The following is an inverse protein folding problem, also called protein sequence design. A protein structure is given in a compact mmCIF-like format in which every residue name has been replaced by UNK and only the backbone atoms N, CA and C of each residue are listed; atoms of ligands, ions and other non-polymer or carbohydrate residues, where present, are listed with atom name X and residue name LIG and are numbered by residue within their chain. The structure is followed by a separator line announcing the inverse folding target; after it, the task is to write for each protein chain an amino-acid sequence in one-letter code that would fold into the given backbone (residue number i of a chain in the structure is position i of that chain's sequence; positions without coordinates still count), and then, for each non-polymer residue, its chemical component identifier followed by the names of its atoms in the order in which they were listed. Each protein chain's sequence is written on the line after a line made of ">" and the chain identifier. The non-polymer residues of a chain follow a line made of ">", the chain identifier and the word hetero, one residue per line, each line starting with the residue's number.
data_IF_561043458924
#
_entry.id   IF_561043458924
#
_cell.length_a   1.000
_cell.length_b   1.000
_cell.length_c   1.000
_cell.angle_alpha   90.00
_cell.angle_beta   90.00
_cell.angle_gamma   90.00
#
_symmetry.space_group_name_H-M   'P 1'
#
loop_
_entity.id
_entity.type
_entity.pdbx_description
1 polymer ?
#
# COMPACT_ATOMS: atom_id res chain seq x y z
N UNK A 1 40.82 55.23 -37.25
CA UNK A 1 39.61 54.12 -37.09
C UNK A 1 38.65 54.93 -38.06
N UNK A 2 38.28 53.61 -39.01
CA UNK A 2 36.77 54.25 -39.33
C UNK A 2 36.28 52.95 -39.93
N UNK A 3 35.31 52.40 -39.90
CA UNK A 3 34.60 50.68 -40.98
C UNK A 3 33.02 51.36 -40.69
N UNK A 4 32.95 51.28 -42.17
CA UNK A 4 31.52 50.18 -42.29
C UNK A 4 31.79 49.22 -43.42
N UNK A 5 31.02 48.14 -43.73
CA UNK A 5 29.72 47.63 -43.79
C UNK A 5 28.73 47.89 -45.01
N UNK A 6 28.42 47.85 -45.49
CA UNK A 6 28.27 46.11 -45.88
C UNK A 6 26.50 45.45 -46.39
N UNK A 7 26.44 44.80 -47.74
CA UNK A 7 25.64 44.41 -48.05
C UNK A 7 26.36 43.42 -48.95
N UNK A 8 25.41 41.88 -49.21
CA UNK A 8 23.87 41.01 -49.61
C UNK A 8 24.11 41.84 -51.42
N UNK A 9 23.52 40.94 -51.95
CA UNK A 9 22.31 39.82 -52.00
C UNK A 9 22.20 39.21 -53.14
N UNK A 10 22.30 38.05 -53.36
CA UNK A 10 22.29 36.24 -52.88
C UNK A 10 21.62 35.29 -53.97
N UNK A 11 22.52 33.81 -53.73
CA UNK A 11 21.87 32.46 -54.23
C UNK A 11 21.71 32.60 -55.86
N UNK A 12 21.31 31.47 -56.70
CA UNK A 12 21.77 29.54 -56.26
C UNK A 12 21.58 29.06 -58.08
N UNK A 13 22.47 27.85 -57.49
CA UNK A 13 22.03 26.42 -58.48
C UNK A 13 22.08 26.47 -60.09
N UNK A 14 22.75 25.27 -60.43
CA UNK A 14 22.33 24.53 -61.42
C UNK A 14 22.83 23.21 -60.90
N UNK A 15 22.48 21.81 -61.32
CA UNK A 15 22.30 20.55 -60.52
C UNK A 15 22.63 19.35 -61.77
N UNK A 16 23.10 18.18 -61.36
CA UNK A 16 23.08 17.18 -62.09
C UNK A 16 23.35 16.69 -63.70
N UNK A 17 24.17 15.71 -64.46
CA UNK A 17 24.22 14.31 -63.38
C UNK A 17 26.21 13.99 -63.78
N UNK A 18 26.62 13.15 -63.17
CA UNK A 18 26.72 11.71 -63.52
C UNK A 18 27.00 10.91 -62.60
N UNK A 19 26.70 9.85 -61.81
CA UNK A 19 27.19 9.13 -61.17
C UNK A 19 27.81 7.86 -61.79
N UNK A 20 28.98 6.93 -61.22
CA UNK A 20 29.78 6.27 -62.00
C UNK A 20 30.80 5.63 -60.69
N UNK A 21 30.42 4.36 -59.98
CA UNK A 21 30.50 3.88 -58.82
C UNK A 21 32.68 3.78 -58.40
N UNK A 22 32.87 3.69 -57.38
CA UNK A 22 34.06 3.78 -57.41
C UNK A 22 34.55 2.15 -56.78
N UNK A 23 35.23 1.96 -57.53
CA UNK A 23 35.50 0.07 -56.95
C UNK A 23 36.67 0.39 -55.63
N UNK A 24 36.23 0.17 -54.63
CA UNK A 24 37.32 -0.01 -53.39
C UNK A 24 38.09 -1.19 -53.55
N UNK A 25 39.64 -0.94 -54.15
CA UNK A 25 40.27 -2.26 -53.82
C UNK A 25 40.20 -3.56 -53.13
N UNK A 26 40.02 -4.60 -53.27
CA UNK A 26 39.48 -5.52 -51.95
C UNK A 26 41.01 -5.97 -51.40
N UNK A 27 40.96 -5.66 -50.42
CA UNK A 27 41.82 -6.06 -49.04
C UNK A 27 42.06 -7.14 -49.50
N UNK A 28 43.87 -7.01 -49.28
CA UNK A 28 44.71 -8.31 -49.51
C UNK A 28 45.12 -8.69 -47.94
N UNK A 29 45.31 -10.08 -47.58
CA UNK A 29 45.62 -10.63 -46.58
C UNK A 29 46.77 -9.72 -45.37
N UNK A 30 47.49 -8.82 -45.90
CA UNK A 30 48.03 -7.88 -45.43
C UNK A 30 47.70 -6.50 -44.77
N UNK A 31 46.18 -6.54 -45.08
CA UNK A 31 46.04 -5.21 -44.20
C UNK A 31 45.44 -5.59 -42.88
N UNK A 32 45.05 -6.78 -42.65
CA UNK A 32 44.57 -7.15 -41.18
C UNK A 32 45.72 -6.68 -40.54
N UNK A 33 44.63 -6.29 -39.17
CA UNK A 33 45.62 -6.36 -37.97
C UNK A 33 46.48 -8.14 -37.74
N UNK A 34 47.50 -7.98 -37.15
CA UNK A 34 47.99 -9.17 -36.80
C UNK A 34 47.08 -9.95 -35.58
N UNK A 35 46.62 -10.45 -35.62
CA UNK A 35 46.18 -11.92 -35.16
C UNK A 35 47.30 -11.89 -33.66
N UNK A 36 47.88 -10.79 -32.83
CA UNK A 36 48.66 -10.48 -32.00
C UNK A 36 47.56 -11.13 -30.74
N UNK A 37 47.97 -12.30 -30.65
CA UNK A 37 47.46 -12.87 -29.38
C UNK A 37 48.20 -12.47 -27.60
N UNK A 38 47.88 -11.28 -28.07
CA UNK A 38 48.15 -10.24 -26.73
C UNK A 38 47.04 -11.45 -25.62
N UNK A 39 48.14 -12.14 -24.93
CA UNK A 39 47.49 -12.89 -23.92
C UNK A 39 46.57 -11.95 -22.99
N UNK A 40 45.03 -12.64 -23.62
CA UNK A 40 43.55 -12.15 -22.68
C UNK A 40 43.78 -12.39 -21.39
N UNK A 41 44.74 -12.36 -20.52
CA UNK A 41 44.83 -12.04 -18.75
C UNK A 41 43.47 -12.03 -18.93
N UNK A 42 42.15 -12.48 -18.49
CA UNK A 42 41.33 -11.58 -17.75
C UNK A 42 41.90 -11.90 -16.41
N UNK A 43 41.97 -10.66 -16.29
CA UNK A 43 42.31 -9.92 -15.01
C UNK A 43 41.34 -9.95 -14.11
N UNK A 44 41.02 -11.06 -13.29
CA UNK A 44 39.94 -11.25 -12.12
C UNK A 44 40.01 -9.70 -11.16
N UNK A 45 39.05 -8.69 -11.59
CA UNK A 45 39.31 -7.53 -10.57
C UNK A 45 38.55 -7.59 -9.44
N UNK A 46 38.30 -9.00 -8.99
CA UNK A 46 38.17 -9.52 -7.54
C UNK A 46 39.70 -10.44 -6.98
N UNK A 47 40.91 -10.23 -7.43
CA UNK A 47 42.45 -10.38 -7.42
C UNK A 47 42.85 -9.31 -7.31
N UNK A 48 42.32 -8.50 -6.13
CA UNK A 48 43.03 -7.58 -5.33
C UNK A 48 44.93 -8.04 -5.05
N UNK A 49 45.77 -7.64 -6.03
CA UNK A 49 46.99 -8.12 -6.07
C UNK A 49 47.31 -7.04 -4.60
N UNK A 50 47.14 -7.70 -3.07
CA UNK A 50 47.61 -7.36 -2.29
C UNK A 50 49.22 -7.03 -2.19
N UNK A 51 48.80 -5.95 -2.48
CA UNK A 51 50.80 -5.64 -2.56
C UNK A 51 51.76 -5.24 -1.63
N UNK A 52 51.06 -4.94 -0.35
CA UNK A 52 52.13 -4.81 0.86
C UNK A 52 52.91 -6.49 0.88
N UNK A 53 53.98 -6.36 1.69
CA UNK A 53 54.93 -7.05 2.17
C UNK A 53 53.90 -7.66 3.63
N UNK A 54 54.72 -8.73 3.64
CA UNK A 54 54.17 -9.29 5.55
C UNK A 54 55.35 -8.81 6.55
N UNK A 55 54.23 -7.95 7.59
CA UNK A 55 53.25 -8.49 7.89
C UNK A 55 51.92 -7.24 7.65
N UNK A 56 52.40 -6.12 6.77
CA UNK A 56 51.35 -5.02 6.27
C UNK A 56 49.73 -5.99 5.83
N UNK A 57 50.95 -7.01 4.97
CA UNK A 57 49.65 -7.57 4.15
C UNK A 57 48.69 -8.13 4.84
N UNK A 58 48.82 -8.93 5.73
CA UNK A 58 48.07 -9.16 6.76
C UNK A 58 46.95 -8.47 7.51
N UNK A 59 47.85 -7.51 7.92
CA UNK A 59 46.94 -6.25 9.01
C UNK A 59 45.62 -5.64 7.47
N UNK A 60 46.42 -5.15 6.62
CA UNK A 60 45.29 -5.38 5.15
C UNK A 60 44.16 -5.78 4.94
N UNK A 61 44.09 -7.23 5.22
CA UNK A 61 43.23 -8.16 5.45
C UNK A 61 42.44 -8.18 6.66
N UNK A 62 42.68 -7.96 7.58
CA UNK A 62 41.82 -8.26 8.53
C UNK A 62 41.23 -6.46 8.95
N UNK A 63 41.50 -5.08 8.46
CA UNK A 63 40.66 -4.27 8.16
C UNK A 63 40.00 -3.95 7.35
N UNK A 64 40.42 -4.25 6.19
CA UNK A 64 39.17 -4.75 4.98
C UNK A 64 37.82 -5.95 5.28
N UNK A 65 38.42 -6.94 5.73
CA UNK A 65 37.26 -7.77 6.70
C UNK A 65 36.56 -7.29 7.56
N UNK A 66 36.72 -6.17 8.42
CA UNK A 66 36.09 -5.24 9.47
C UNK A 66 35.26 -4.53 8.80
N UNK A 67 35.99 -3.98 7.76
CA UNK A 67 34.73 -2.78 7.26
C UNK A 67 34.20 -3.56 6.18
N UNK A 68 34.67 -4.61 5.27
CA UNK A 68 33.00 -5.23 4.86
C UNK A 68 31.79 -5.76 5.93
N UNK A 69 32.19 -6.31 7.17
CA UNK A 69 31.38 -6.61 8.27
C UNK A 69 30.58 -5.46 8.99
N UNK A 70 31.65 -4.67 9.04
CA UNK A 70 30.69 -3.45 9.58
C UNK A 70 29.56 -2.48 8.42
N UNK A 71 30.51 -2.88 7.12
CA UNK A 71 29.03 -2.60 6.18
C UNK A 71 28.07 -3.41 5.94
N UNK A 72 27.96 -4.86 5.71
CA UNK A 72 27.41 -5.70 5.88
C UNK A 72 26.13 -5.22 6.58
N UNK A 73 26.57 -4.84 8.16
CA UNK A 73 25.73 -4.62 9.32
C UNK A 73 25.08 -3.28 9.64
N UNK A 74 25.39 -2.57 8.39
CA UNK A 74 25.00 -1.01 8.04
C UNK A 74 23.94 -1.11 7.20
N UNK A 75 24.13 -1.73 6.10
CA UNK A 75 23.37 -1.99 5.22
C UNK A 75 21.47 -3.00 5.12
N UNK A 76 21.63 -4.33 6.07
CA UNK A 76 20.76 -4.48 6.79
C UNK A 76 19.85 -3.70 7.53
N UNK A 77 20.82 -2.85 8.15
CA UNK A 77 19.66 -1.48 9.75
C UNK A 77 19.25 -0.53 8.28
N UNK A 78 20.37 -0.43 7.49
CA UNK A 78 19.13 0.74 6.47
C UNK A 78 18.14 0.34 5.86
N UNK A 79 18.28 -0.78 5.18
CA UNK A 79 17.37 -1.51 4.61
C UNK A 79 16.27 -2.05 5.39
N UNK A 80 16.23 -2.28 6.59
CA UNK A 80 14.99 -2.35 7.75
C UNK A 80 14.30 -1.37 7.79
N UNK A 81 15.00 0.17 7.83
CA UNK A 81 14.99 1.47 7.81
C UNK A 81 14.34 1.65 6.89
N UNK A 82 14.30 1.87 5.71
CA UNK A 82 13.81 1.68 4.29
C UNK A 82 12.52 1.53 4.14
N UNK A 83 12.36 0.16 4.40
CA UNK A 83 11.27 -0.91 4.69
C UNK A 83 10.12 -0.27 5.64
N UNK A 84 10.67 0.63 6.65
CA UNK A 84 9.82 1.17 7.77
C UNK A 84 9.40 2.60 6.95
N UNK A 85 10.39 3.47 6.59
CA UNK A 85 9.41 4.69 5.77
C UNK A 85 9.42 4.38 4.75
N UNK A 86 9.19 3.83 4.27
CA UNK A 86 8.21 2.67 2.70
C UNK A 86 6.63 2.86 3.25
N UNK A 87 6.42 2.05 4.48
CA UNK A 87 5.12 2.08 5.09
C UNK A 87 4.18 3.28 5.13
N UNK A 88 3.56 3.54 4.18
CA UNK A 88 2.67 4.79 4.35
C UNK A 88 1.36 4.24 5.11
N UNK A 89 1.48 5.32 6.42
CA UNK A 89 0.85 4.86 7.45
C UNK A 89 -0.62 5.10 7.18
N UNK A 90 -1.80 4.43 7.88
CA UNK A 90 -2.84 4.62 7.31
C UNK A 90 -3.03 6.20 7.59
N UNK A 91 -4.48 6.81 6.65
CA UNK A 91 -4.64 7.49 7.36
C UNK A 91 -5.85 7.74 8.78
N UNK A 92 -5.05 8.10 10.04
CA UNK A 92 -5.97 8.56 10.90
C UNK A 92 -6.77 9.39 11.25
N UNK A 93 -8.09 9.03 10.98
CA UNK A 93 -9.11 10.63 11.00
C UNK A 93 -9.43 10.17 12.56
N UNK A 94 -10.04 11.82 13.02
CA UNK A 94 -10.54 11.98 14.06
C UNK A 94 -11.84 11.84 14.15
N UNK A 95 -12.27 10.91 15.34
CA UNK A 95 -13.86 10.30 15.88
C UNK A 95 -14.75 11.95 15.20
N UNK A 96 -15.36 12.23 14.46
CA UNK A 96 -16.75 13.18 13.97
C UNK A 96 -17.65 13.54 15.15
N UNK A 97 -18.21 12.42 15.78
CA UNK A 97 -18.76 13.12 17.18
C UNK A 97 -18.72 11.52 18.21
N UNK A 98 -18.73 12.25 19.44
CA UNK A 98 -19.02 11.70 20.50
C UNK A 98 -20.29 11.49 21.26
N UNK A 99 -20.92 9.99 20.98
CA UNK A 99 -22.14 10.09 21.82
C UNK A 99 -22.12 9.27 23.21
N UNK A 100 -22.07 9.96 24.51
CA UNK A 100 -21.82 10.29 25.86
C UNK A 100 -23.11 8.89 26.19
N UNK A 101 -23.10 7.56 25.92
CA UNK A 101 -24.11 6.77 26.35
C UNK A 101 -24.09 6.66 28.18
N UNK A 102 -25.42 6.65 28.77
CA UNK A 102 -25.94 6.81 30.04
C UNK A 102 -25.74 5.53 30.96
N UNK A 103 -25.13 4.07 29.86
CA UNK A 103 -24.65 2.72 30.45
C UNK A 103 -24.02 2.73 29.36
N UNK A 104 -22.98 1.29 29.84
CA UNK A 104 -22.29 0.77 29.29
C UNK A 104 -23.38 -0.32 27.73
N UNK A 105 -23.20 0.39 26.70
CA UNK A 105 -24.05 -0.93 25.92
C UNK A 105 -23.27 -2.17 25.94
N UNK A 106 -24.29 -3.54 25.50
CA UNK A 106 -23.71 -5.02 25.64
C UNK A 106 -23.35 -5.19 24.20
N UNK A 107 -24.10 -4.68 23.50
CA UNK A 107 -24.01 -5.20 21.77
C UNK A 107 -24.36 -4.07 20.78
N UNK A 108 -23.94 -4.05 19.60
CA UNK A 108 -23.98 -3.05 18.56
C UNK A 108 -23.93 -4.00 17.29
N UNK A 109 -24.92 -3.75 16.24
CA UNK A 109 -24.80 -3.88 14.79
C UNK A 109 -25.12 -2.58 14.21
N UNK A 110 -24.50 -2.78 13.10
CA UNK A 110 -24.78 -1.40 11.51
C UNK A 110 -25.69 -2.07 10.51
N UNK A 111 -26.49 -1.56 10.10
CA UNK A 111 -27.15 -1.70 9.09
C UNK A 111 -27.55 -0.48 8.05
N UNK A 112 -27.61 -0.12 6.92
CA UNK A 112 -27.26 0.75 6.36
C UNK A 112 -26.71 1.91 6.93
N UNK A 113 -27.76 3.31 6.71
CA UNK A 113 -27.34 4.83 7.65
C UNK A 113 -27.64 4.44 9.12
N UNK A 114 -27.92 3.04 10.18
CA UNK A 114 -28.47 3.00 11.21
C UNK A 114 -27.55 1.89 12.47
N UNK A 115 -27.57 2.18 13.35
CA UNK A 115 -26.84 1.57 14.23
C UNK A 115 -27.35 1.59 15.32
N UNK A 116 -27.28 -0.01 15.76
CA UNK A 116 -28.44 -0.61 16.44
C UNK A 116 -27.47 -1.39 17.79
N UNK A 117 -27.78 -0.20 18.86
CA UNK A 117 -27.19 -0.34 20.22
C UNK A 117 -27.99 -1.39 21.56
N UNK A 118 -27.51 -2.26 21.76
CA UNK A 118 -28.32 -3.30 22.59
C UNK A 118 -27.57 -3.20 23.73
N UNK A 119 -28.40 -3.39 25.12
CA UNK A 119 -27.97 -2.98 26.73
C UNK A 119 -29.17 -3.37 27.24
N UNK A 120 -29.73 -2.42 28.60
CA UNK A 120 -30.01 -2.67 29.69
C UNK A 120 -31.82 -2.39 29.07
N UNK A 121 -32.43 -3.85 28.99
CA UNK A 121 -33.21 -4.43 29.28
C UNK A 121 -34.31 -3.76 28.12
N UNK A 122 -33.56 -3.99 26.77
CA UNK A 122 -33.59 -2.86 25.34
C UNK A 122 -32.71 -2.75 24.61
N UNK A 123 -32.94 -1.81 23.31
CA UNK A 123 -31.60 -1.57 22.63
C UNK A 123 -32.21 -0.40 21.93
N UNK A 124 -31.59 0.30 21.03
CA UNK A 124 -32.05 2.24 20.34
C UNK A 124 -31.27 2.28 19.36
N UNK A 125 -31.40 2.97 18.43
CA UNK A 125 -31.27 3.13 17.71
C UNK A 125 -30.83 4.70 17.30
N UNK A 126 -30.08 4.87 16.19
CA UNK A 126 -28.91 6.15 16.14
C UNK A 126 -28.88 6.10 14.61
N UNK A 127 -28.78 7.17 14.16
CA UNK A 127 -28.51 7.84 12.71
C UNK A 127 -27.03 7.45 12.42
N UNK A 128 -26.30 6.93 11.49
CA UNK A 128 -24.64 6.79 11.59
C UNK A 128 -24.16 7.93 11.24
N UNK A 129 -24.91 9.18 10.09
CA UNK A 129 -24.63 10.61 9.60
C UNK A 129 -24.37 11.57 10.66
N UNK A 130 -25.25 11.51 11.69
CA UNK A 130 -26.19 12.35 12.28
C UNK A 130 -25.13 11.82 13.86
N UNK A 131 -25.36 11.01 14.38
CA UNK A 131 -25.13 10.32 15.63
C UNK A 131 -26.40 10.87 16.57
N UNK A 132 -27.56 10.78 16.14
CA UNK A 132 -28.87 11.26 17.06
C UNK A 132 -29.24 9.65 17.15
N UNK A 133 -30.19 9.58 18.49
CA UNK A 133 -31.21 8.61 18.35
C UNK A 133 -32.34 8.95 18.19
N UNK A 134 -32.97 7.81 17.05
CA UNK A 134 -33.89 8.22 16.60
C UNK A 134 -35.15 7.15 17.51
N UNK A 135 -34.29 6.44 17.80
CA UNK A 135 -35.34 5.27 18.89
C UNK A 135 -34.98 4.60 19.89
N UNK A 136 -36.29 3.84 20.86
CA UNK A 136 -35.70 3.52 22.21
C UNK A 136 -36.71 1.97 22.18
N UNK A 137 -36.44 1.04 22.11
CA UNK A 137 -37.07 0.00 22.69
C UNK A 137 -36.66 -0.47 24.02
N UNK A 138 -37.07 0.11 25.19
CA UNK A 138 -37.34 -0.29 26.41
C UNK A 138 -38.07 -1.39 27.18
N UNK A 139 -38.43 -2.31 26.17
CA UNK A 139 -39.76 -3.21 26.65
C UNK A 139 -39.85 -4.89 27.08
N UNK A 140 -37.70 -4.92 27.17
CA UNK A 140 -37.45 -6.00 27.40
C UNK A 140 -37.66 -6.61 28.95
N UNK A 141 -37.40 -7.64 29.54
CA UNK A 141 -37.54 -7.82 30.52
C UNK A 141 -35.93 -7.98 31.04
N UNK A 142 -35.54 -8.33 30.08
CA UNK A 142 -33.74 -9.05 30.21
C UNK A 142 -33.29 -8.14 29.12
N UNK A 143 -31.77 -7.94 29.24
CA UNK A 143 -30.39 -7.26 29.08
C UNK A 143 -30.58 -7.83 27.44
N UNK A 144 -30.07 -7.23 26.33
CA UNK A 144 -29.72 -7.64 25.02
C UNK A 144 -28.45 -8.16 24.69
N UNK A 145 -28.37 -9.55 24.90
CA UNK A 145 -26.76 -9.76 24.29
C UNK A 145 -26.33 -9.62 23.18
N UNK A 146 -27.35 -10.07 22.26
CA UNK A 146 -26.67 -9.66 21.13
C UNK A 146 -27.66 -8.81 19.83
N UNK A 147 -27.34 -8.45 18.70
CA UNK A 147 -28.24 -7.92 17.84
C UNK A 147 -27.92 -8.76 16.68
N UNK A 148 -28.38 -8.91 15.42
CA UNK A 148 -28.30 -9.09 14.34
C UNK A 148 -28.89 -8.13 13.56
N UNK A 149 -28.67 -7.93 12.20
CA UNK A 149 -29.46 -6.98 11.58
C UNK A 149 -28.43 -7.34 10.02
N UNK A 150 -30.09 -6.92 9.14
CA UNK A 150 -29.70 -7.32 7.64
C UNK A 150 -30.82 -6.89 6.31
N UNK A 151 -29.75 -6.11 5.03
CA UNK A 151 -31.03 -5.11 4.07
C UNK A 151 -31.34 -6.46 3.67
N UNK A 152 -32.82 -5.77 3.75
CA UNK A 152 -33.74 -6.63 2.88
C UNK A 152 -34.15 -5.36 1.54
N UNK A 153 -33.35 -4.68 0.88
CA UNK A 153 -33.46 -3.93 0.18
C UNK A 153 -33.82 -2.47 1.27
N UNK A 154 -34.81 -1.87 0.97
CA UNK A 154 -35.59 -0.51 1.44
C UNK A 154 -35.89 -0.96 3.15
N UNK A 155 -35.82 -2.35 3.72
CA UNK A 155 -36.38 -2.98 5.05
C UNK A 155 -35.40 -3.15 5.45
N UNK A 156 -35.38 -3.07 6.84
CA UNK A 156 -33.38 -3.86 7.79
C UNK A 156 -34.64 -4.51 8.71
N UNK A 157 -34.08 -5.75 8.66
CA UNK A 157 -34.58 -7.31 9.77
C UNK A 157 -33.74 -6.92 10.64
N UNK A 158 -34.17 -6.98 12.14
CA UNK A 158 -33.38 -7.05 12.74
C UNK A 158 -33.92 -8.44 14.19
N UNK A 159 -32.67 -9.11 14.58
CA UNK A 159 -32.82 -10.10 15.49
C UNK A 159 -32.19 -9.85 16.65
N UNK A 160 -32.62 -8.88 17.63
CA UNK A 160 -32.05 -9.01 18.47
C UNK A 160 -32.20 -10.24 19.50
N UNK A 161 -31.35 -11.00 20.73
CA UNK A 161 -31.04 -12.01 21.02
C UNK A 161 -31.19 -11.18 22.50
N UNK A 162 -31.94 -11.90 23.46
CA UNK A 162 -31.95 -11.55 25.32
C UNK A 162 -30.83 -12.25 26.34
N UNK A 163 -30.28 -12.70 27.27
CA UNK A 163 -29.70 -13.21 28.21
C UNK A 163 -30.43 -14.46 28.53
N UNK A 164 -31.73 -14.34 28.10
CA UNK A 164 -32.64 -15.90 28.10
C UNK A 164 -32.53 -16.46 26.81
N UNK A 165 -31.72 -16.23 25.84
CA UNK A 165 -31.89 -17.27 24.39
C UNK A 165 -33.05 -16.59 23.53
N UNK A 166 -33.47 -16.07 24.09
CA UNK A 166 -34.74 -16.07 22.98
C UNK A 166 -34.58 -14.51 22.04
N UNK A 167 -34.88 -15.14 21.01
CA UNK A 167 -34.44 -14.63 19.64
C UNK A 167 -36.18 -13.60 19.43
N UNK A 168 -36.06 -12.23 19.01
CA UNK A 168 -37.35 -11.62 18.39
C UNK A 168 -36.90 -10.95 17.19
N UNK A 169 -37.08 -11.92 16.36
CA UNK A 169 -37.28 -11.41 14.44
C UNK A 169 -38.31 -10.76 14.47
N UNK A 170 -37.71 -9.62 14.10
CA UNK A 170 -38.32 -7.95 14.24
C UNK A 170 -37.99 -6.84 12.92
N UNK A 171 -39.34 -6.86 12.26
CA UNK A 171 -38.94 -5.85 10.71
C UNK A 171 -38.67 -4.21 11.61
N UNK A 172 -37.31 -3.25 11.20
CA UNK A 172 -37.46 -1.67 11.11
C UNK A 172 -37.52 -1.26 9.70
N UNK A 173 -39.24 -1.08 9.57
CA UNK A 173 -39.23 -0.06 8.82
C UNK A 173 -39.18 1.43 8.99
N UNK A 174 -38.31 2.09 9.00
CA UNK A 174 -38.10 3.39 8.74
C UNK A 174 -38.68 4.15 9.86
N UNK A 175 -39.42 3.63 10.55
CA UNK A 175 -39.57 4.39 12.24
C UNK A 175 -40.16 3.23 13.01
N UNK A 176 -40.69 2.34 12.07
CA UNK A 176 -42.01 1.58 13.19
C UNK A 176 -40.91 0.15 13.19
N UNK A 177 -41.22 -0.53 14.56
CA UNK A 177 -40.63 -1.98 14.71
C UNK A 177 -41.51 -2.94 14.61
N UNK A 178 -41.78 -3.62 13.63
CA UNK A 178 -43.17 -5.13 14.16
C UNK A 178 -42.33 -6.07 14.16
N UNK A 179 -42.75 -6.26 15.15
CA UNK A 179 -42.26 -7.82 15.85
C UNK A 179 -43.02 -8.85 15.12
N UNK A 180 -42.17 -9.56 14.39
CA UNK A 180 -43.29 -10.49 13.15
C UNK A 180 -42.65 -11.86 13.73
N UNK A 181 -42.20 -12.31 15.32
CA UNK A 181 -41.96 -13.80 15.64
C UNK A 181 -41.36 -13.60 16.79
N UNK A 182 -41.73 -14.58 17.33
CA UNK A 182 -40.70 -14.89 18.69
C UNK A 182 -39.99 -16.19 18.74
N UNK A 183 -38.49 -16.58 18.97
CA UNK A 183 -38.07 -17.96 18.40
C UNK A 183 -37.47 -17.96 19.30
N UNK A 184 -37.66 -18.99 20.79
CA UNK A 184 -36.53 -19.12 21.64
C UNK A 184 -35.57 -20.82 21.53
N UNK A 185 -34.25 -20.21 21.36
CA UNK A 185 -32.93 -20.82 20.97
C UNK A 185 -32.83 -21.85 21.53
N UNK A 186 -33.30 -21.84 23.38
CA UNK A 186 -32.79 -22.77 24.16
C UNK A 186 -33.84 -24.06 23.76
N UNK A 187 -32.76 -24.61 22.67
CA UNK A 187 -32.47 -26.09 22.97
C UNK A 187 -31.57 -26.95 23.41
N UNK A 188 -31.48 -27.24 24.60
CA UNK A 188 -30.91 -28.64 24.90
C UNK A 188 -29.35 -29.59 24.54
N UNK A 189 -28.71 -30.22 25.66
CA UNK A 189 -28.83 -31.11 25.95
C UNK A 189 -29.43 -30.98 27.35
#
# INVERSE_FOLDING_TARGET
>A
MSIPRGSQVQKRFSSFMRKGLLEVPSPTEKDWPKDDEDDYVFVDLGQEVDSLPQPYRMINKMVNLLFDKCWEVIQERDALRDVEFSRTQPTTYPPLVENKLNKMPNCMAISQDYVFIGGAKGFSIYNLYNAKRIYIWEKLRVDVTSIWATDLGNEILIAPVDEMGTCSSSFFLAEFIVICRLFNLISFP
#
